data_IF_270714387817
#
_entry.id   IF_270714387817
#
_cell.length_a   1.000
_cell.length_b   1.000
_cell.length_c   1.000
_cell.angle_alpha   90.00
_cell.angle_beta   90.00
_cell.angle_gamma   90.00
#
_symmetry.space_group_name_H-M   'P 1'
#
loop_
_entity.id
_entity.type
_entity.pdbx_description
1 polymer ?
#
# COMPACT_ATOMS: atom_id res chain seq x y z
N UNK A 1 30.39 -6.39 -67.89
CA UNK A 1 30.81 -5.00 -67.59
C UNK A 1 29.92 -4.65 -65.49
N UNK A 2 30.77 -4.00 -65.05
CA UNK A 2 29.92 -4.08 -62.95
C UNK A 2 29.69 -2.89 -63.50
N UNK A 3 28.22 -2.52 -62.59
CA UNK A 3 28.13 -1.33 -61.48
C UNK A 3 27.14 -2.19 -60.74
N UNK A 4 27.49 -2.36 -59.52
CA UNK A 4 28.08 -1.16 -58.50
C UNK A 4 26.41 -1.36 -57.25
N UNK A 5 27.16 -2.20 -56.11
CA UNK A 5 26.06 -2.09 -55.10
C UNK A 5 25.52 -0.57 -54.40
N UNK A 6 24.76 -0.67 -54.17
CA UNK A 6 24.33 0.57 -53.05
C UNK A 6 23.17 -0.30 -51.71
N UNK A 7 23.62 -1.29 -51.28
CA UNK A 7 23.61 -1.90 -49.85
C UNK A 7 23.18 -0.70 -49.17
N UNK A 8 21.89 -0.13 -48.21
CA UNK A 8 21.79 1.29 -47.80
C UNK A 8 21.05 0.48 -46.40
N UNK A 9 22.69 0.43 -46.12
CA UNK A 9 22.84 -0.62 -44.09
C UNK A 9 21.95 0.96 -43.48
N UNK A 10 20.93 0.81 -43.39
CA UNK A 10 20.03 1.83 -42.04
C UNK A 10 20.19 1.42 -40.79
N UNK A 11 21.18 2.31 -40.49
CA UNK A 11 21.93 2.08 -38.57
C UNK A 11 20.44 2.34 -37.85
N UNK A 12 19.86 1.45 -37.58
CA UNK A 12 18.30 1.69 -36.64
C UNK A 12 19.49 2.05 -35.23
N UNK A 13 19.24 3.53 -34.53
CA UNK A 13 20.06 3.75 -33.61
C UNK A 13 18.86 3.54 -32.27
N UNK A 14 19.05 2.44 -32.07
CA UNK A 14 18.39 2.38 -30.81
C UNK A 14 18.69 3.11 -29.43
N UNK A 15 17.51 4.33 -29.11
CA UNK A 15 17.52 4.76 -27.83
C UNK A 15 17.03 3.80 -26.99
N UNK A 16 17.57 2.56 -25.95
CA UNK A 16 16.92 2.10 -25.01
C UNK A 16 16.93 3.46 -24.19
N UNK A 17 16.01 3.62 -23.86
CA UNK A 17 15.63 4.54 -22.69
C UNK A 17 15.58 3.35 -21.55
N UNK A 18 16.07 2.99 -20.59
CA UNK A 18 16.14 2.73 -19.04
C UNK A 18 14.99 3.11 -18.66
N UNK A 19 14.19 2.32 -18.86
CA UNK A 19 12.87 2.25 -17.82
C UNK A 19 13.17 2.37 -16.69
N UNK A 20 13.49 3.11 -15.39
CA UNK A 20 13.58 2.90 -14.43
C UNK A 20 12.03 2.22 -13.97
N UNK A 21 11.78 1.31 -13.26
CA UNK A 21 10.65 0.90 -12.76
C UNK A 21 10.56 1.89 -11.83
N UNK A 22 10.22 2.79 -11.41
CA UNK A 22 9.69 3.62 -10.48
C UNK A 22 8.57 2.71 -9.76
N UNK A 23 8.41 1.90 -8.59
CA UNK A 23 7.38 0.93 -8.41
C UNK A 23 6.81 2.56 -7.56
N UNK A 24 5.82 3.20 -8.45
CA UNK A 24 4.62 3.76 -8.40
C UNK A 24 3.71 3.14 -7.40
N UNK A 25 3.99 2.78 -6.24
CA UNK A 25 2.61 3.04 -5.03
C UNK A 25 1.90 3.79 -5.04
N UNK A 26 0.59 3.71 -6.07
CA UNK A 26 -0.12 4.76 -5.94
C UNK A 26 -0.98 4.35 -4.44
N UNK A 27 -0.14 5.67 -3.42
CA UNK A 27 -0.84 5.77 -2.15
C UNK A 27 -2.50 6.22 -2.33
N UNK A 28 -3.43 5.58 -2.98
CA UNK A 28 -4.65 5.94 -2.52
C UNK A 28 -4.94 6.22 -1.73
N UNK A 29 -5.81 7.77 -2.08
CA UNK A 29 -6.95 8.01 -1.02
C UNK A 29 -8.28 7.08 -1.47
N UNK A 30 -7.65 6.15 -0.08
CA UNK A 30 -8.97 5.20 -0.07
C UNK A 30 -10.35 5.80 0.09
N UNK A 31 -11.48 5.64 -0.23
CA UNK A 31 -12.99 5.93 0.25
C UNK A 31 -13.07 5.09 1.16
N UNK A 32 -13.39 5.57 2.45
CA UNK A 32 -14.03 4.81 3.29
C UNK A 32 -15.20 3.56 3.09
N UNK A 33 -15.52 3.15 3.42
CA UNK A 33 -16.80 2.06 2.92
C UNK A 33 -16.84 1.54 1.06
N UNK A 34 -15.71 1.95 0.74
CA UNK A 34 -15.81 1.69 -0.61
C UNK A 34 -14.52 0.45 -0.75
N UNK A 35 -14.93 -0.22 -2.19
CA UNK A 35 -13.85 -1.85 -1.81
C UNK A 35 -13.87 -1.62 -3.62
N UNK A 36 -13.01 -2.26 -3.83
CA UNK A 36 -12.64 -2.29 -5.33
C UNK A 36 -11.90 -3.83 -5.71
N UNK A 37 -12.86 -4.61 -6.96
CA UNK A 37 -12.59 -5.60 -7.06
C UNK A 37 -12.32 -5.61 -8.72
N UNK A 38 -11.04 -6.05 -8.87
CA UNK A 38 -10.60 -6.05 -10.54
C UNK A 38 -10.78 -7.67 -10.92
N UNK A 39 -11.69 -8.43 -11.55
CA UNK A 39 -12.31 -9.49 -11.81
C UNK A 39 -11.35 -9.90 -13.52
N UNK A 40 -10.55 -10.91 -13.77
CA UNK A 40 -10.19 -10.79 -15.11
C UNK A 40 -10.21 -11.94 -15.31
N UNK A 41 -10.67 -12.65 -16.35
CA UNK A 41 -10.38 -13.85 -17.12
C UNK A 41 -9.83 -13.99 -18.54
N UNK A 42 -8.35 -14.92 -18.36
CA UNK A 42 -7.93 -15.57 -19.71
C UNK A 42 -7.87 -16.87 -19.60
N UNK A 43 -8.35 -17.56 -20.49
CA UNK A 43 -8.44 -18.82 -21.29
C UNK A 43 -9.28 -19.61 -19.59
N UNK A 44 -9.07 -20.36 -19.35
CA UNK A 44 -9.34 -21.10 -18.01
C UNK A 44 -9.30 -20.54 -16.21
N UNK A 45 -8.48 -19.73 -16.92
CA UNK A 45 -8.05 -18.47 -15.42
C UNK A 45 -8.87 -17.97 -15.10
N UNK A 46 -9.43 -17.38 -13.77
CA UNK A 46 -10.27 -16.38 -13.43
C UNK A 46 -9.23 -16.16 -12.03
N UNK A 47 -9.14 -14.86 -12.09
CA UNK A 47 -8.56 -14.16 -11.07
C UNK A 47 -9.50 -13.47 -10.87
N UNK A 48 -9.15 -13.45 -9.19
CA UNK A 48 -10.17 -12.14 -8.35
C UNK A 48 -9.05 -11.22 -7.82
N UNK A 49 -8.48 -9.82 -8.29
CA UNK A 49 -8.12 -9.30 -7.03
C UNK A 49 -9.04 -7.91 -6.18
N UNK A 50 -8.77 -7.44 -5.00
CA UNK A 50 -9.45 -6.77 -3.92
C UNK A 50 -8.69 -6.01 -3.35
N UNK A 51 -9.10 -4.96 -3.60
CA UNK A 51 -8.21 -4.02 -2.67
C UNK A 51 -9.21 -3.38 -1.68
N UNK A 52 -8.92 -3.24 -0.67
CA UNK A 52 -10.35 -2.70 0.53
C UNK A 52 -9.41 -1.78 1.59
N UNK A 53 -9.63 -0.73 2.32
CA UNK A 53 -9.67 0.22 3.27
C UNK A 53 -9.48 -0.57 4.35
N UNK A 54 -8.58 -0.74 5.48
CA UNK A 54 -8.63 -1.76 6.70
C UNK A 54 -9.80 -1.26 7.25
N UNK A 55 -10.67 -0.02 7.64
CA UNK A 55 -11.82 0.78 7.99
C UNK A 55 -12.56 -0.86 7.92
N UNK A 56 -13.28 -1.18 6.39
CA UNK A 56 -14.44 -1.87 6.11
C UNK A 56 -13.62 -2.50 6.34
N UNK A 57 -12.98 -3.66 6.56
CA UNK A 57 -12.33 -5.34 6.84
C UNK A 57 -12.30 -5.16 8.54
N UNK A 58 -11.69 -4.37 9.29
CA UNK A 58 -11.24 -4.84 10.58
C UNK A 58 -11.62 -3.30 11.31
N UNK A 59 -12.25 -2.34 10.95
CA UNK A 59 -12.47 -0.90 11.76
C UNK A 59 -11.03 -0.60 12.45
N UNK A 60 -10.19 -0.30 11.64
CA UNK A 60 -8.90 0.46 11.82
C UNK A 60 -7.66 0.39 10.76
N UNK A 61 -7.31 1.51 10.17
CA UNK A 61 -6.17 1.48 9.87
C UNK A 61 -4.41 1.76 10.38
N UNK A 62 -4.77 1.45 10.91
CA UNK A 62 -3.09 1.84 11.75
C UNK A 62 -2.66 0.33 12.36
N UNK A 63 -1.72 0.21 12.73
CA UNK A 63 -0.74 -1.45 13.12
C UNK A 63 -1.76 -1.61 14.20
N UNK A 64 -2.03 -3.05 14.63
CA UNK A 64 -3.08 -3.12 16.28
C UNK A 64 -2.50 -3.20 17.31
N UNK A 65 -3.27 -2.48 17.93
CA UNK A 65 -2.45 -2.14 19.79
C UNK A 65 -2.79 -2.68 20.45
N UNK A 66 -3.68 -3.34 20.62
CA UNK A 66 -4.09 -4.87 21.77
C UNK A 66 -4.40 -6.07 20.37
N UNK A 67 -4.41 -6.66 22.01
CA UNK A 67 -4.86 -8.21 21.51
C UNK A 67 -6.07 -8.10 21.00
N UNK A 68 -7.45 -7.59 21.30
CA UNK A 68 -8.48 -7.44 20.32
C UNK A 68 -8.30 -7.15 19.54
N UNK A 69 -7.80 -5.88 18.76
CA UNK A 69 -7.35 -5.67 16.87
C UNK A 69 -6.32 -6.78 16.87
N UNK A 70 -5.27 -7.40 17.40
CA UNK A 70 -4.68 -8.41 16.91
C UNK A 70 -5.45 -9.79 16.34
N UNK A 71 -6.44 -9.90 17.17
CA UNK A 71 -7.42 -11.26 16.82
C UNK A 71 -8.59 -10.70 16.04
N UNK A 72 -8.86 -9.18 15.99
CA UNK A 72 -9.43 -8.79 14.64
C UNK A 72 -9.23 -9.24 12.89
N UNK A 73 -7.83 -8.84 13.23
CA UNK A 73 -6.98 -8.92 11.86
C UNK A 73 -6.49 -10.15 11.84
N UNK A 74 -6.34 -10.99 12.60
CA UNK A 74 -6.15 -12.68 12.65
C UNK A 74 -7.59 -13.38 11.99
N UNK A 75 -8.42 -13.17 12.29
CA UNK A 75 -9.98 -13.49 12.20
C UNK A 75 -10.39 -12.99 10.54
N UNK A 76 -10.11 -11.47 10.15
CA UNK A 76 -10.17 -10.90 8.88
C UNK A 76 -9.35 -11.94 7.51
N UNK A 77 -7.93 -12.15 7.83
CA UNK A 77 -7.30 -12.77 7.16
C UNK A 77 -7.56 -14.33 7.21
N UNK A 78 -8.24 -14.72 7.77
CA UNK A 78 -9.09 -16.08 7.75
C UNK A 78 -10.44 -15.90 6.66
N UNK A 79 -11.17 -15.23 7.30
CA UNK A 79 -12.57 -14.84 6.18
C UNK A 79 -12.19 -14.47 4.93
N UNK A 80 -10.71 -13.64 4.93
CA UNK A 80 -10.48 -13.44 3.25
C UNK A 80 -9.96 -14.85 2.75
N UNK A 81 -9.50 -15.88 3.87
CA UNK A 81 -9.15 -17.13 2.97
C UNK A 81 -9.79 -17.84 2.67
N UNK A 82 -11.27 -17.72 3.23
CA UNK A 82 -12.35 -18.61 2.74
C UNK A 82 -13.28 -18.22 1.95
N UNK A 83 -13.15 -18.68 0.44
CA UNK A 83 -13.29 -18.34 -0.69
C UNK A 83 -14.62 -18.68 -0.91
N UNK A 84 -14.93 -19.41 -0.06
CA UNK A 84 -16.50 -20.51 -0.18
C UNK A 84 -17.52 -19.49 0.60
N UNK A 85 -17.05 -18.53 1.29
CA UNK A 85 -17.89 -17.59 2.10
C UNK A 85 -18.55 -16.27 1.45
N UNK A 86 -16.85 -16.22 0.65
CA UNK A 86 -17.13 -14.38 0.03
C UNK A 86 -17.87 -14.64 -1.54
N UNK A 87 -17.37 -15.80 -1.97
CA UNK A 87 -17.90 -15.69 -3.54
C UNK A 87 -18.71 -17.52 -3.35
N UNK A 88 -19.99 -17.03 -4.09
CA UNK A 88 -20.56 -17.95 -5.21
C UNK A 88 -20.14 -18.26 -6.35
N UNK A 89 -19.65 -18.50 -7.03
CA UNK A 89 -19.25 -19.13 -8.73
C UNK A 89 -20.25 -20.23 -8.95
N UNK A 90 -21.09 -19.58 -10.55
CA UNK A 90 -22.06 -20.10 -10.75
C UNK A 90 -21.19 -22.00 -11.14
N UNK A 91 -22.08 -22.96 -10.64
CA UNK A 91 -21.48 -23.87 -10.48
C UNK A 91 -20.93 -24.66 -11.83
N UNK A 92 -21.56 -24.49 -13.35
CA UNK A 92 -21.21 -24.89 -14.29
C UNK A 92 -20.58 -24.68 -14.78
N UNK A 93 -19.75 -23.75 -14.26
CA UNK A 93 -18.09 -23.30 -14.86
C UNK A 93 -16.99 -24.18 -14.37
N UNK A 94 -17.48 -24.79 -13.26
CA UNK A 94 -16.41 -25.88 -12.88
C UNK A 94 -15.04 -25.43 -12.17
N UNK A 95 -15.42 -23.97 -11.52
CA UNK A 95 -14.36 -23.14 -11.05
C UNK A 95 -14.03 -23.60 -9.81
N UNK A 96 -12.40 -24.08 -9.42
CA UNK A 96 -12.20 -24.76 -8.74
C UNK A 96 -10.31 -23.17 -8.19
N UNK A 97 -10.25 -22.90 -6.95
CA UNK A 97 -9.44 -22.62 -6.45
C UNK A 97 -8.26 -22.90 -6.44
N UNK A 98 -7.18 -22.42 -7.14
CA UNK A 98 -5.66 -22.39 -7.02
C UNK A 98 -4.74 -21.97 -5.78
N UNK A 99 -5.26 -20.86 -5.95
CA UNK A 99 -4.33 -20.32 -4.87
C UNK A 99 -4.82 -19.05 -4.52
N UNK A 100 -4.33 -18.68 -3.10
CA UNK A 100 -5.25 -17.54 -2.37
C UNK A 100 -4.08 -16.65 -1.62
N UNK A 101 -3.88 -15.22 -2.04
CA UNK A 101 -2.89 -14.50 -1.22
C UNK A 101 -3.64 -13.27 -0.49
N UNK A 102 -3.22 -13.14 0.71
CA UNK A 102 -3.44 -12.25 1.47
C UNK A 102 -2.68 -11.17 1.87
N UNK A 103 -2.75 -9.57 1.72
CA UNK A 103 -1.61 -9.31 2.28
C UNK A 103 -2.26 -7.83 3.07
N UNK A 104 -1.64 -7.13 4.00
CA UNK A 104 -2.21 -5.73 4.38
C UNK A 104 -0.69 -5.48 4.98
N UNK A 105 -1.42 -3.68 4.69
CA UNK A 105 -0.41 -2.83 5.11
C UNK A 105 -0.36 -2.11 6.96
N UNK A 106 -1.72 -2.47 7.08
CA UNK A 106 -1.92 -2.51 9.02
C UNK A 106 -0.31 -2.99 9.59
N UNK A 107 0.42 -2.40 10.16
CA UNK A 107 1.93 -2.58 11.22
C UNK A 107 2.92 -3.15 10.29
N UNK A 108 3.13 -3.01 8.25
CA UNK A 108 4.16 -3.43 8.48
C UNK A 108 5.41 -2.83 8.43
N UNK A 109 5.56 -3.18 9.57
CA UNK A 109 7.21 -3.21 9.87
C UNK A 109 7.05 -4.51 9.84
N UNK A 110 7.81 -5.46 8.06
CA UNK A 110 8.61 -6.68 8.57
C UNK A 110 8.76 -7.59 9.12
N UNK A 111 7.75 -8.67 9.40
CA UNK A 111 7.77 -9.40 10.40
C UNK A 111 6.77 -10.87 9.31
N UNK A 112 7.48 -11.47 8.61
CA UNK A 112 7.45 -12.51 7.93
C UNK A 112 8.34 -13.42 7.75
N UNK A 113 9.20 -13.70 9.35
CA UNK A 113 10.12 -14.59 9.48
C UNK A 113 11.36 -14.01 10.19
N UNK A 114 11.21 -13.81 11.58
CA UNK A 114 12.77 -13.91 12.59
C UNK A 114 12.49 -15.53 13.15
N UNK A 115 13.12 -16.58 12.65
CA UNK A 115 14.05 -17.35 13.57
C UNK A 115 14.53 -16.49 14.67
N UNK A 116 14.10 -17.54 15.46
CA UNK A 116 14.60 -16.61 16.90
C UNK A 116 16.21 -17.24 17.01
N UNK A 117 17.12 -16.49 17.18
CA UNK A 117 18.53 -16.23 17.55
C UNK A 117 18.58 -15.39 18.86
N UNK A 118 18.75 -16.60 19.58
CA UNK A 118 19.22 -16.38 21.02
C UNK A 118 20.35 -15.81 20.80
N UNK A 119 20.44 -14.93 21.42
CA UNK A 119 22.29 -13.83 21.73
C UNK A 119 21.89 -14.22 22.68
N UNK A 120 22.98 -14.89 23.48
CA UNK A 120 23.66 -15.44 24.33
C UNK A 120 24.94 -14.18 24.73
N UNK A 121 24.94 -13.88 26.06
CA UNK A 121 24.96 -12.48 26.54
C UNK A 121 26.91 -11.97 26.18
N UNK A 122 26.82 -11.01 25.48
CA UNK A 122 28.44 -10.38 25.87
C UNK A 122 28.66 -9.14 26.54
N UNK A 123 29.33 -9.54 27.91
CA UNK A 123 30.09 -8.97 28.98
C UNK A 123 30.65 -7.56 28.27
N UNK A 124 30.16 -6.88 28.72
CA UNK A 124 31.26 -5.28 28.39
C UNK A 124 31.97 -5.17 29.73
N UNK A 125 33.37 -5.95 29.79
CA UNK A 125 34.54 -4.96 30.36
C UNK A 125 34.53 -3.45 29.93
N UNK A 126 34.67 -2.38 30.86
CA UNK A 126 35.67 -1.32 30.87
C UNK A 126 36.00 -0.59 29.59
N UNK A 127 35.37 0.88 30.30
CA UNK A 127 36.30 1.42 29.23
C UNK A 127 36.16 3.07 30.08
N UNK A 128 36.87 3.46 30.91
CA UNK A 128 37.13 4.43 31.94
C UNK A 128 37.36 5.67 30.75
N UNK A 129 36.63 6.72 31.19
CA UNK A 129 37.02 8.06 30.71
C UNK A 129 36.83 8.93 31.93
N UNK A 130 38.28 9.77 31.86
CA UNK A 130 38.59 10.90 33.03
C UNK A 130 37.99 12.35 33.03
N UNK A 131 37.93 12.86 34.02
CA UNK A 131 37.05 13.94 34.59
C UNK A 131 37.49 15.12 33.72
N UNK A 132 37.02 16.47 33.29
CA UNK A 132 37.08 18.08 33.63
C UNK A 132 35.86 18.27 34.79
N UNK A 133 36.26 18.81 35.64
CA UNK A 133 35.85 19.80 36.14
C UNK A 133 35.81 21.48 35.25
N UNK A 134 34.76 22.14 35.65
CA UNK A 134 34.98 23.59 35.55
C UNK A 134 33.19 23.81 36.02
N UNK A 135 33.74 24.16 37.52
CA UNK A 135 32.94 25.28 38.00
C UNK A 135 32.81 26.70 37.55
N UNK A 136 31.75 27.24 37.56
CA UNK A 136 31.63 28.90 37.70
C UNK A 136 29.95 29.12 38.14
N UNK A 137 29.85 29.60 39.61
CA UNK A 137 28.80 30.28 39.77
C UNK A 137 28.80 31.83 39.18
N UNK A 138 27.17 32.05 38.88
CA UNK A 138 26.91 33.50 39.67
C UNK A 138 24.92 33.24 39.27
N UNK A 139 24.42 34.39 40.36
CA UNK A 139 23.26 34.93 40.93
C UNK A 139 22.21 35.43 40.04
N UNK A 140 20.81 34.91 40.04
CA UNK A 140 20.33 35.69 39.37
C UNK A 140 19.50 36.53 40.39
N UNK A 141 19.88 38.06 40.24
CA UNK A 141 19.02 38.98 40.08
C UNK A 141 18.17 40.07 39.33
N UNK A 142 17.02 40.12 39.35
CA UNK A 142 16.27 40.73 38.10
C UNK A 142 16.09 41.81 38.23
N UNK A 143 15.53 42.56 36.84
CA UNK A 143 14.62 43.60 36.93
C UNK A 143 13.64 44.16 35.50
N UNK A 144 12.61 44.25 35.94
CA UNK A 144 11.55 44.77 35.30
C UNK A 144 11.90 45.65 34.63
N UNK A 145 11.61 45.94 33.06
CA UNK A 145 10.66 46.68 32.73
C UNK A 145 10.95 47.46 30.87
N UNK A 146 10.01 47.23 30.17
CA UNK A 146 9.03 48.51 29.19
C UNK A 146 9.53 48.53 27.71
N UNK A 147 8.54 48.89 27.16
CA UNK A 147 8.27 48.68 25.48
C UNK A 147 9.03 50.02 25.22
N UNK A 148 9.95 49.76 24.38
CA UNK A 148 10.07 50.94 23.30
C UNK A 148 10.31 50.71 21.76
N UNK A 149 8.83 51.22 20.53
CA UNK A 149 9.02 51.26 19.79
C UNK A 149 9.82 51.91 18.91
N UNK A 150 10.56 52.00 17.66
CA UNK A 150 11.08 53.03 17.51
C UNK A 150 11.18 52.37 15.86
N UNK A 151 11.30 53.04 14.83
CA UNK A 151 10.38 53.07 12.88
C UNK A 151 12.19 53.10 12.67
N UNK A 152 11.91 51.82 11.02
CA UNK A 152 12.36 52.41 9.65
C UNK A 152 13.84 52.61 9.73
N UNK A 153 14.56 51.63 9.12
CA UNK A 153 15.56 52.09 8.45
C UNK A 153 15.86 51.72 6.85
N UNK A 154 15.60 51.83 5.98
CA UNK A 154 16.24 51.13 4.49
C UNK A 154 17.43 51.82 4.16
N UNK A 155 17.99 50.42 3.65
CA UNK A 155 19.15 50.62 3.01
C UNK A 155 20.80 49.62 3.61
N UNK A 156 20.78 48.52 3.34
CA UNK A 156 22.19 48.63 2.16
C UNK A 156 21.77 46.98 2.08
N UNK A 157 22.14 46.93 0.70
CA UNK A 157 22.97 45.82 -0.01
C UNK A 157 24.24 45.46 0.58
N UNK A 158 24.47 43.95 0.83
CA UNK A 158 26.23 43.14 0.63
C UNK A 158 26.03 41.89 1.47
N UNK A 159 25.71 40.67 0.62
CA UNK A 159 26.40 39.76 0.47
C UNK A 159 25.93 38.40 1.65
N UNK A 160 25.25 37.66 0.64
CA UNK A 160 25.94 35.79 1.05
C UNK A 160 26.10 35.58 2.04
N UNK A 161 25.45 34.55 2.98
CA UNK A 161 25.57 33.73 3.93
C UNK A 161 24.24 32.90 4.21
N UNK A 162 24.05 32.22 3.16
CA UNK A 162 23.44 31.33 3.52
C UNK A 162 24.04 30.37 4.81
N UNK A 163 23.28 30.42 5.75
CA UNK A 163 22.81 29.05 6.19
C UNK A 163 21.66 28.57 6.70
N UNK A 164 21.10 28.32 5.60
CA UNK A 164 19.83 27.63 5.99
C UNK A 164 19.97 26.09 6.96
N UNK A 165 19.43 26.43 7.83
CA UNK A 165 19.70 25.10 9.08
C UNK A 165 19.10 24.25 8.19
N UNK A 166 19.35 23.12 6.83
CA UNK A 166 18.19 22.48 6.71
C UNK A 166 18.57 20.96 7.72
N UNK A 167 17.07 21.25 7.85
CA UNK A 167 16.20 20.59 8.71
C UNK A 167 16.01 20.01 7.37
N UNK A 168 16.74 18.76 6.99
CA UNK A 168 15.64 17.81 5.87
C UNK A 168 14.94 17.14 6.93
N UNK A 169 13.88 17.86 7.25
CA UNK A 169 12.64 17.49 7.56
C UNK A 169 12.63 15.70 6.69
N UNK A 170 12.69 15.01 7.49
CA UNK A 170 11.95 13.29 6.82
C UNK A 170 10.75 13.39 6.66
N UNK A 171 10.67 13.88 5.03
CA UNK A 171 9.54 13.23 4.66
C UNK A 171 8.85 12.49 5.29
N UNK A 172 8.28 12.60 6.55
CA UNK A 172 7.33 11.50 7.01
C UNK A 172 6.70 11.30 5.70
N UNK A 173 6.57 10.50 5.27
CA UNK A 173 6.06 9.67 4.04
C UNK A 173 4.55 9.33 5.00
N UNK A 174 3.41 10.24 4.74
CA UNK A 174 2.47 10.67 5.36
C UNK A 174 1.96 8.77 5.30
N UNK A 175 1.85 8.81 6.26
CA UNK A 175 1.49 6.63 6.55
C UNK A 175 0.38 6.93 5.89
N UNK A 176 0.71 5.72 4.61
CA UNK A 176 -0.85 5.32 3.79
C UNK A 176 -1.59 4.33 4.64
N UNK A 177 -2.50 5.02 4.47
CA UNK A 177 -4.29 4.38 5.47
C UNK A 177 -3.61 2.91 5.31
N UNK A 178 -3.81 2.21 6.00
CA UNK A 178 -3.61 0.77 6.24
C UNK A 178 -5.08 -0.14 5.09
N UNK A 179 -4.24 -0.60 3.84
CA UNK A 179 -5.36 -1.42 3.22
C UNK A 179 -5.01 -2.95 3.31
N UNK A 180 -6.30 -4.23 2.61
CA UNK A 180 -6.15 -5.32 2.44
C UNK A 180 -5.95 -5.20 0.50
N UNK A 181 -5.03 -5.98 0.39
CA UNK A 181 -5.11 -6.62 -0.93
C UNK A 181 -5.42 -8.10 -1.32
N UNK A 182 -6.41 -8.83 -1.70
CA UNK A 182 -6.44 -10.56 -1.77
C UNK A 182 -6.66 -10.51 -3.15
N UNK A 183 -5.61 -11.37 -3.38
CA UNK A 183 -5.69 -12.17 -4.98
C UNK A 183 -6.20 -13.74 -4.50
N UNK A 184 -7.16 -13.91 -5.55
CA UNK A 184 -7.90 -15.45 -5.68
C UNK A 184 -7.66 -16.00 -6.78
N UNK A 185 -6.90 -16.76 -7.16
CA UNK A 185 -6.55 -17.71 -8.96
C UNK A 185 -7.73 -18.76 -8.46
N UNK A 186 -8.26 -18.67 -9.71
CA UNK A 186 -9.34 -20.06 -9.88
C UNK A 186 -8.83 -20.77 -11.20
N UNK A 187 -9.01 -22.15 -11.21
CA UNK A 187 -8.87 -22.74 -12.36
C UNK A 187 -10.68 -23.33 -12.77
N UNK A 188 -11.23 -22.43 -13.94
CA UNK A 188 -12.55 -23.11 -14.79
C UNK A 188 -12.68 -24.34 -15.87
N UNK A 189 -12.81 -25.57 -15.27
CA UNK A 189 -12.77 -26.44 -16.48
C UNK A 189 -13.66 -25.95 -17.36
N UNK A 190 -14.77 -25.40 -17.22
CA UNK A 190 -16.07 -24.78 -18.21
C UNK A 190 -16.23 -23.51 -18.08
N UNK A 191 -15.44 -22.76 -18.21
CA UNK A 191 -15.13 -21.34 -18.59
C UNK A 191 -16.17 -20.68 -19.30
N UNK A 192 -16.78 -21.97 -20.42
CA UNK A 192 -17.51 -21.03 -21.67
C UNK A 192 -18.89 -20.83 -20.80
N UNK A 193 -18.99 -21.72 -19.42
CA UNK A 193 -20.71 -21.82 -18.58
C UNK A 193 -20.49 -20.28 -17.84
N UNK A 194 -19.45 -19.82 -17.87
CA UNK A 194 -19.01 -18.56 -16.65
C UNK A 194 -20.30 -17.77 -17.15
N UNK A 195 -20.52 -17.08 -15.98
CA UNK A 195 -21.60 -16.79 -16.59
C UNK A 195 -22.11 -15.29 -15.24
N UNK A 196 -21.92 -15.67 -14.08
CA UNK A 196 -21.72 -14.98 -12.88
C UNK A 196 -21.24 -15.46 -11.69
N UNK A 197 -20.62 -14.11 -10.82
CA UNK A 197 -19.96 -14.27 -9.25
C UNK A 197 -21.32 -13.52 -8.49
N UNK A 198 -21.30 -14.07 -7.51
CA UNK A 198 -22.62 -13.77 -6.60
C UNK A 198 -21.23 -13.77 -5.21
N UNK A 199 -20.68 -12.13 -5.09
CA UNK A 199 -20.96 -12.18 -3.66
C UNK A 199 -21.57 -12.11 -2.30
N UNK A 200 -20.80 -12.33 -1.04
CA UNK A 200 -21.62 -12.11 0.02
C UNK A 200 -20.39 -11.44 0.93
N UNK A 201 -19.68 -10.54 0.31
CA UNK A 201 -19.47 -9.92 0.77
C UNK A 201 -19.41 -8.81 1.79
N UNK A 202 -20.43 -8.00 1.74
CA UNK A 202 -21.29 -7.15 2.28
C UNK A 202 -21.58 -8.02 3.71
N UNK A 203 -22.06 -9.02 3.97
CA UNK A 203 -22.61 -10.25 4.77
C UNK A 203 -21.27 -9.74 6.47
N UNK A 204 -19.75 -10.83 5.36
CA UNK A 204 -18.74 -10.86 6.01
C UNK A 204 -17.97 -9.56 6.19
N UNK A 205 -18.13 -8.27 6.00
CA UNK A 205 -17.37 -7.04 6.18
C UNK A 205 -18.91 -6.03 5.85
N UNK A 206 -19.44 -5.75 7.34
CA UNK A 206 -20.54 -4.80 6.78
C UNK A 206 -20.24 -2.98 6.87
N UNK A 207 -19.27 -3.29 7.32
CA UNK A 207 -18.50 -1.97 7.26
C UNK A 207 -18.65 -1.11 5.54
N UNK A 208 -18.22 -2.34 4.57
CA UNK A 208 -18.46 -1.84 3.24
C UNK A 208 -19.91 -1.15 2.93
N UNK A 209 -19.96 -0.36 2.18
CA UNK A 209 -21.08 0.31 1.58
C UNK A 209 -21.28 -0.38 -0.22
N UNK A 210 -20.01 -0.17 -0.15
CA UNK A 210 -20.12 -0.57 -2.32
C UNK A 210 -18.77 -1.43 -2.43
N UNK A 211 -19.01 -1.89 -3.79
CA UNK A 211 -17.88 -1.92 -4.24
C UNK A 211 -17.81 -1.86 -5.83
N UNK A 212 -17.03 -1.27 -6.73
CA UNK A 212 -16.53 -0.95 -8.27
C UNK A 212 -16.04 -2.70 -8.12
N UNK A 213 -16.89 -3.08 -9.22
CA UNK A 213 -16.34 -4.11 -10.20
C UNK A 213 -15.57 -4.02 -11.42
N UNK A 214 -14.84 -3.83 -11.37
CA UNK A 214 -14.21 -4.34 -13.01
C UNK A 214 -13.92 -5.57 -13.88
N UNK A 215 -14.60 -5.63 -14.55
CA UNK A 215 -14.55 -7.07 -15.27
C UNK A 215 -13.62 -7.11 -16.64
N UNK A 216 -12.73 -7.91 -16.53
CA UNK A 216 -12.51 -8.31 -18.16
C UNK A 216 -11.89 -9.64 -18.17
N UNK A 217 -12.67 -9.85 -19.36
CA UNK A 217 -12.92 -11.23 -20.33
C UNK A 217 -12.11 -11.42 -21.41
N UNK A 218 -11.64 -12.66 -22.08
CA UNK A 218 -11.78 -12.70 -23.26
C UNK A 218 -12.41 -12.21 -24.56
N UNK A 219 -13.93 -12.04 -24.12
CA UNK A 219 -15.62 -11.45 -24.62
C UNK A 219 -15.25 -10.03 -24.14
N UNK A 220 -15.47 -9.50 -23.34
CA UNK A 220 -16.21 -8.58 -22.47
C UNK A 220 -15.54 -7.68 -21.74
N UNK A 221 -15.43 -6.42 -21.43
CA UNK A 221 -14.73 -5.36 -20.49
C UNK A 221 -16.46 -4.37 -20.24
N UNK A 222 -16.13 -4.77 -18.49
CA UNK A 222 -17.57 -3.63 -18.19
C UNK A 222 -16.86 -3.46 -16.85
N UNK A 223 -18.06 -2.39 -16.11
CA UNK A 223 -17.51 -2.25 -14.56
C UNK A 223 -18.99 -2.18 -14.00
N UNK A 224 -19.24 -2.08 -12.71
CA UNK A 224 -20.34 -2.68 -12.38
C UNK A 224 -19.96 -2.29 -10.46
N UNK A 225 -21.47 -1.21 -10.04
CA UNK A 225 -21.61 -0.93 -8.90
C UNK A 225 -22.29 -1.85 -8.18
N UNK A 226 -22.06 -2.59 -7.13
CA UNK A 226 -22.32 -3.35 -6.07
C UNK A 226 -22.51 -2.70 -5.09
N UNK A 227 -23.75 -3.42 -4.11
CA UNK A 227 -24.47 -2.57 -2.74
C UNK A 227 -25.00 -4.12 -1.99
N UNK A 228 -25.60 -3.62 -1.00
CA UNK A 228 -26.33 -4.73 -0.09
C UNK A 228 -27.14 -5.31 -0.43
N UNK A 229 -27.80 -4.58 -1.89
CA UNK A 229 -28.88 -4.73 -2.55
C UNK A 229 -29.07 -5.41 -3.90
N UNK A 230 -27.47 -4.94 -4.42
CA UNK A 230 -26.92 -6.18 -5.69
C UNK A 230 -25.62 -6.30 -5.29
N UNK A 231 -25.20 -7.40 -5.28
CA UNK A 231 -23.79 -8.39 -5.30
C UNK A 231 -23.63 -9.13 -6.19
N UNK A 232 -24.74 -9.52 -7.20
CA UNK A 232 -24.26 -10.11 -8.65
C UNK A 232 -23.50 -9.70 -9.33
N UNK A 233 -21.93 -10.05 -9.64
CA UNK A 233 -21.50 -9.53 -11.05
C UNK A 233 -22.20 -10.36 -12.29
N UNK A 234 -22.41 -9.99 -13.75
CA UNK A 234 -22.53 -10.49 -14.44
C UNK A 234 -21.62 -10.33 -15.46
N UNK A 235 -21.19 -11.60 -16.39
CA UNK A 235 -19.91 -11.79 -16.82
C UNK A 235 -20.64 -11.96 -18.52
N UNK A 236 -21.55 -12.85 -18.55
CA UNK A 236 -22.42 -13.32 -19.68
C UNK A 236 -23.79 -12.44 -19.94
#
# INVERSE_FOLDING_TARGET
>A
MPSKHALALVIGLSLAATAHAEEYRQHEAHVHGHVEFNIAQDGKDLLIEITSPGADVVGFEHAPENAEQEQALKQAIAALKDTNKLFAINQQAKCVIDDVHVSHTLGQDSHEGHDHHDHEGHDHEGHDHDKHDHDHDHEHKGHDHDEHAHDDHDGHDGHDGHEHHDHEGHDHEHGGHGEFTVEYRYHCDSVADLNSIDTTWFKQFPATESISANLFTDTTQSATTLNKGNTKIAIK
#
